data_IF_677598602963
#
_entry.id   IF_677598602963
#
_cell.length_a   1.000
_cell.length_b   1.000
_cell.length_c   1.000
_cell.angle_alpha   90.00
_cell.angle_beta   90.00
_cell.angle_gamma   90.00
#
_symmetry.space_group_name_H-M   'P 1'
#
loop_
_entity.id
_entity.type
_entity.pdbx_description
1 polymer ?
#
# COMPACT_ATOMS: atom_id res chain seq x y z
N UNK A 1 11.82 -20.52 -24.39
CA UNK A 1 11.33 -20.92 -22.98
C UNK A 1 10.08 -19.57 -23.05
N UNK A 2 8.76 -19.66 -23.09
CA UNK A 2 8.04 -18.57 -23.31
C UNK A 2 7.61 -18.46 -21.99
N UNK A 3 7.64 -17.76 -21.30
CA UNK A 3 6.77 -17.09 -19.80
C UNK A 3 5.58 -16.76 -20.30
N UNK A 4 4.82 -17.76 -19.89
CA UNK A 4 3.27 -18.17 -20.29
C UNK A 4 2.69 -16.88 -20.12
N UNK A 5 1.74 -15.90 -21.59
CA UNK A 5 1.56 -14.70 -21.29
C UNK A 5 0.58 -14.48 -20.11
N UNK A 6 -0.52 -15.54 -19.71
CA UNK A 6 -1.51 -15.68 -18.82
C UNK A 6 -0.46 -15.41 -17.13
N UNK A 7 0.42 -15.90 -17.10
CA UNK A 7 1.25 -15.94 -16.02
C UNK A 7 1.96 -14.31 -15.50
N UNK A 8 1.72 -14.10 -16.85
CA UNK A 8 2.53 -12.23 -16.95
C UNK A 8 1.60 -11.11 -16.55
N UNK A 9 0.09 -11.30 -16.99
CA UNK A 9 -1.29 -10.79 -16.37
C UNK A 9 -1.35 -10.92 -15.29
N UNK A 10 -1.28 -11.88 -14.75
CA UNK A 10 -1.67 -12.57 -13.10
C UNK A 10 -0.89 -11.92 -12.27
N UNK A 11 0.63 -11.56 -12.49
CA UNK A 11 1.87 -11.09 -11.72
C UNK A 11 1.31 -9.74 -11.89
N UNK A 12 0.85 -8.83 -13.18
CA UNK A 12 0.77 -7.83 -13.53
C UNK A 12 -0.33 -7.38 -12.14
N UNK A 13 -1.42 -8.29 -12.27
CA UNK A 13 -2.79 -8.05 -11.13
C UNK A 13 -2.23 -7.89 -9.90
N UNK A 14 -1.73 -8.99 -9.08
CA UNK A 14 -1.39 -9.10 -8.03
C UNK A 14 -0.31 -7.80 -7.37
N UNK A 15 0.32 -7.11 -8.76
CA UNK A 15 1.26 -6.09 -8.14
C UNK A 15 0.35 -4.76 -7.99
N UNK A 16 -0.58 -4.48 -8.90
CA UNK A 16 -1.37 -3.49 -8.70
C UNK A 16 -2.59 -3.65 -7.45
N UNK A 17 -2.96 -4.75 -7.03
CA UNK A 17 -3.66 -5.09 -5.93
C UNK A 17 -2.94 -5.18 -4.93
N UNK A 18 -1.49 -5.28 -5.02
CA UNK A 18 -0.91 -5.00 -3.20
C UNK A 18 -0.53 -3.85 -3.49
N UNK A 19 -0.14 -2.41 -4.42
CA UNK A 19 0.28 -1.37 -4.50
C UNK A 19 -1.42 -0.38 -3.87
N UNK A 20 -2.43 -1.03 -4.29
CA UNK A 20 -3.74 -0.50 -3.46
C UNK A 20 -4.16 -0.55 -2.29
N UNK A 21 -3.80 -2.29 -2.22
CA UNK A 21 -4.07 -2.46 -0.58
C UNK A 21 -3.27 -1.88 0.55
N UNK A 22 -2.42 -1.40 0.15
CA UNK A 22 -1.34 -1.13 0.94
C UNK A 22 -0.64 0.43 0.94
N UNK A 23 -1.82 1.33 0.42
CA UNK A 23 -1.73 2.55 0.65
C UNK A 23 -0.74 3.21 -0.43
N UNK A 24 -0.19 2.74 -1.56
CA UNK A 24 1.20 2.98 -2.34
C UNK A 24 0.05 3.51 -4.09
N UNK A 25 -1.49 3.38 -4.26
CA UNK A 25 -1.75 3.61 -4.95
C UNK A 25 -3.48 3.98 -4.52
N UNK A 26 -4.06 5.10 -5.18
CA UNK A 26 -5.69 5.34 -4.52
C UNK A 26 -6.29 3.70 -5.09
N UNK A 27 -7.24 3.12 -4.21
CA UNK A 27 -8.08 2.43 -4.40
C UNK A 27 -8.83 2.64 -5.76
N UNK A 28 -9.39 2.36 -6.85
CA UNK A 28 -9.89 2.72 -7.87
C UNK A 28 -11.42 1.98 -7.85
N UNK A 29 -12.42 2.91 -8.21
CA UNK A 29 -14.02 2.13 -8.26
C UNK A 29 -13.73 1.92 -9.92
N UNK A 30 -14.60 0.59 -10.13
CA UNK A 30 -14.49 0.02 -11.43
C UNK A 30 -15.62 1.19 -12.00
N UNK A 31 -16.17 1.88 -11.42
CA UNK A 31 -16.75 3.12 -12.93
C UNK A 31 -15.66 4.41 -12.98
N UNK A 32 -14.72 4.14 -12.47
CA UNK A 32 -13.09 5.63 -12.36
C UNK A 32 -11.97 4.49 -13.19
N UNK A 33 -12.89 4.18 -14.46
CA UNK A 33 -11.59 3.31 -15.11
C UNK A 33 -10.08 3.97 -15.35
N UNK A 34 -9.00 3.06 -14.96
CA UNK A 34 -7.90 3.67 -14.36
C UNK A 34 -7.17 4.44 -15.30
N UNK A 35 -7.70 5.62 -15.48
CA UNK A 35 -6.49 6.42 -15.75
C UNK A 35 -4.97 6.93 -14.95
N UNK A 36 -4.76 5.54 -14.97
CA UNK A 36 -3.02 5.83 -13.85
C UNK A 36 -2.09 6.06 -15.46
N UNK A 37 -1.60 6.92 -14.64
CA UNK A 37 -0.13 6.94 -15.52
C UNK A 37 1.18 6.26 -15.21
N UNK A 38 1.82 5.83 -16.48
CA UNK A 38 2.94 5.18 -15.97
C UNK A 38 3.79 5.23 -14.48
N UNK A 39 4.31 7.00 -14.43
CA UNK A 39 4.70 7.78 -13.83
C UNK A 39 3.93 7.72 -12.31
N UNK A 40 3.00 7.80 -11.99
CA UNK A 40 2.06 7.26 -11.03
C UNK A 40 2.48 5.76 -10.51
N UNK A 41 2.36 4.78 -11.48
CA UNK A 41 2.91 3.26 -10.70
C UNK A 41 4.13 3.51 -10.29
N UNK A 42 5.36 3.97 -11.10
CA UNK A 42 6.69 4.09 -11.10
C UNK A 42 7.09 4.52 -9.59
N UNK A 43 6.21 5.67 -9.15
CA UNK A 43 6.44 6.77 -7.61
C UNK A 43 5.89 5.69 -6.85
N UNK A 44 4.45 5.07 -6.57
CA UNK A 44 4.15 3.81 -6.00
C UNK A 44 5.06 3.23 -5.83
N UNK A 45 5.97 2.19 -6.80
CA UNK A 45 7.15 1.12 -6.67
C UNK A 45 8.33 1.75 -5.43
N UNK A 46 8.44 3.46 -6.00
CA UNK A 46 9.71 3.26 -5.33
C UNK A 46 9.36 3.93 -4.21
N UNK A 47 8.16 4.18 -3.49
CA UNK A 47 7.67 4.24 -2.49
C UNK A 47 7.73 2.84 -1.67
N UNK A 48 7.55 2.21 -2.21
CA UNK A 48 7.31 0.37 -1.79
C UNK A 48 8.77 -0.24 -1.12
N UNK A 49 9.90 0.47 -2.06
CA UNK A 49 10.86 -0.06 -2.56
C UNK A 49 11.81 0.67 -0.80
N UNK A 50 11.50 1.98 -0.94
CA UNK A 50 11.81 2.65 0.56
C UNK A 50 11.45 2.32 1.38
N UNK A 51 10.05 1.97 1.89
CA UNK A 51 9.48 1.49 2.95
C UNK A 51 10.25 -0.11 3.11
N UNK A 52 10.51 -1.01 2.23
CA UNK A 52 10.89 -1.96 2.50
C UNK A 52 12.18 -1.88 2.44
N UNK A 53 13.46 -0.67 2.67
CA UNK A 53 14.65 -0.76 2.91
C UNK A 53 15.58 -1.59 1.94
N UNK A 54 14.57 -1.63 0.34
CA UNK A 54 15.53 -2.29 -0.68
C UNK A 54 15.85 -1.47 -1.85
N UNK A 55 16.96 -1.63 -2.60
CA UNK A 55 16.92 -0.43 -3.89
C UNK A 55 16.29 -0.15 -4.34
N UNK A 56 16.29 1.98 -4.67
CA UNK A 56 14.65 2.00 -5.02
C UNK A 56 15.04 2.11 -6.48
N UNK A 57 14.75 1.62 -8.09
CA UNK A 57 14.57 1.27 -8.98
C UNK A 57 13.20 1.80 -9.73
N UNK A 58 12.34 1.92 -9.22
CA UNK A 58 10.61 2.17 -9.46
C UNK A 58 10.65 0.91 -10.50
N UNK A 59 10.70 0.05 -10.27
CA UNK A 59 10.56 -1.20 -11.38
C UNK A 59 10.34 -2.81 -10.24
N UNK A 60 9.72 -3.55 -10.61
CA UNK A 60 8.95 -4.48 -10.30
C UNK A 60 10.19 -5.80 -10.11
N UNK A 61 11.39 -5.77 -9.53
CA UNK A 61 12.76 -6.03 -9.99
C UNK A 61 12.53 -7.48 -8.51
N UNK A 62 13.64 -7.67 -8.68
CA UNK A 62 13.74 -9.33 -8.16
C UNK A 62 13.34 -9.66 -6.45
N UNK A 63 14.34 -8.43 -5.81
CA UNK A 63 14.09 -8.13 -4.40
C UNK A 63 12.85 -7.41 -4.56
N UNK A 64 12.48 -6.91 -5.05
CA UNK A 64 10.60 -6.11 -5.01
C UNK A 64 9.53 -7.28 -5.14
N UNK A 65 9.49 -8.16 -5.86
CA UNK A 65 8.89 -9.28 -5.80
C UNK A 65 9.25 -10.21 -4.98
N UNK A 66 10.23 -10.02 -4.12
CA UNK A 66 10.39 -10.76 -2.71
C UNK A 66 9.99 -10.18 -1.24
N UNK A 67 10.22 -8.94 -1.86
CA UNK A 67 9.20 -7.84 -0.71
C UNK A 67 7.61 -8.23 -0.52
N UNK A 68 6.83 -8.32 -1.76
CA UNK A 68 5.77 -8.47 -2.01
C UNK A 68 4.73 -10.00 -1.70
N UNK A 69 6.01 -10.56 -1.88
CA UNK A 69 5.55 -12.25 -1.12
C UNK A 69 5.85 -12.62 0.07
N UNK A 70 6.32 -11.85 0.04
CA UNK A 70 6.46 -12.50 2.47
C UNK A 70 5.28 -12.33 3.02
N UNK A 71 5.31 -12.74 4.20
CA UNK A 71 3.48 -12.10 4.89
C UNK A 71 3.76 -11.55 5.42
N UNK A 72 2.70 -10.37 5.60
CA UNK A 72 2.99 -9.07 6.63
C UNK A 72 1.24 -8.95 6.79
N UNK A 73 1.66 -7.97 7.95
CA UNK A 73 0.21 -7.67 8.18
C UNK A 73 -0.72 -6.76 6.95
N UNK A 74 -2.15 -6.78 7.39
CA UNK A 74 -3.16 -6.26 6.34
C UNK A 74 -3.31 -4.73 6.90
N UNK A 75 -2.31 -4.02 7.58
CA UNK A 75 -2.40 -2.69 7.59
C UNK A 75 -1.85 -2.15 6.47
N UNK A 76 -2.34 -0.81 5.99
CA UNK A 76 -1.66 0.07 5.21
C UNK A 76 -0.08 1.11 5.51
N UNK A 77 0.77 0.98 4.44
CA UNK A 77 1.91 1.50 4.79
C UNK A 77 1.77 3.26 5.10
N UNK A 78 0.83 4.10 4.82
CA UNK A 78 0.91 5.28 4.59
C UNK A 78 0.75 5.85 5.97
N UNK A 79 1.64 6.81 6.40
CA UNK A 79 1.63 7.45 7.45
C UNK A 79 0.44 8.42 7.65
N UNK A 80 0.05 9.02 6.24
CA UNK A 80 -1.45 10.11 5.98
C UNK A 80 -2.08 9.42 6.48
N UNK A 81 -2.75 8.12 7.45
CA UNK A 81 -4.27 7.75 8.03
C UNK A 81 -3.67 8.19 9.31
N UNK A 82 -4.07 9.44 9.52
CA UNK A 82 -3.94 9.93 11.07
C UNK A 82 -5.12 9.33 11.72
N UNK A 83 -6.13 8.69 11.30
CA UNK A 83 -6.96 7.90 11.69
C UNK A 83 -7.29 6.68 11.29
N UNK A 84 -7.27 5.42 11.97
CA UNK A 84 -7.51 4.14 12.03
C UNK A 84 -9.14 3.97 11.30
N UNK A 85 -8.78 4.30 9.92
CA UNK A 85 -10.31 3.73 9.43
C UNK A 85 -10.55 2.68 8.40
N UNK A 86 -11.62 1.83 9.59
CA UNK A 86 -11.29 0.15 8.98
C UNK A 86 -11.23 -0.06 7.46
N UNK A 87 -12.04 0.74 7.06
CA UNK A 87 -12.17 0.52 5.53
C UNK A 87 -11.10 1.49 4.91
N UNK A 88 -9.69 1.44 5.50
CA UNK A 88 -9.21 2.54 4.79
C UNK A 88 -9.48 3.96 3.46
N UNK A 89 -10.23 4.50 3.78
CA UNK A 89 -11.31 5.30 3.11
C UNK A 89 -9.95 6.69 3.61
N UNK A 90 -9.84 7.65 3.21
CA UNK A 90 -9.34 9.19 3.10
C UNK A 90 -10.21 9.95 3.90
N UNK A 91 -10.69 9.97 4.78
CA UNK A 91 -11.89 10.96 5.20
C UNK A 91 -10.72 12.13 5.38
N UNK A 92 -11.30 13.78 4.68
CA UNK A 92 -10.94 14.74 4.70
C UNK A 92 -10.96 15.23 5.69
N UNK A 93 -9.75 15.25 7.11
CA UNK A 93 -9.99 15.93 8.45
C UNK A 93 -8.78 16.96 8.24
N UNK A 94 -8.48 17.69 9.18
CA UNK A 94 -8.01 18.58 9.50
C UNK A 94 -6.27 17.80 10.39
N UNK A 95 -5.14 17.79 9.86
CA UNK A 95 -4.09 16.89 10.09
C UNK A 95 -3.77 18.40 11.37
N UNK A 96 -3.68 17.79 12.69
CA UNK A 96 -2.88 18.20 13.32
C UNK A 96 -1.45 18.31 13.30
N UNK A 97 -0.70 19.12 13.49
CA UNK A 97 0.54 19.32 12.68
C UNK A 97 1.77 18.62 13.97
N UNK A 98 1.32 18.07 14.49
CA UNK A 98 1.52 16.76 15.76
C UNK A 98 0.46 15.37 15.88
N UNK A 99 1.37 14.44 15.91
CA UNK A 99 -0.05 12.83 16.02
C UNK A 99 1.02 12.72 17.29
N UNK A 100 0.57 13.31 18.54
CA UNK A 100 0.60 12.07 19.82
C UNK A 100 0.59 10.56 19.75
N UNK A 101 1.40 9.96 19.58
CA UNK A 101 1.48 8.67 18.43
C UNK A 101 0.38 7.76 18.86
N UNK A 102 -0.50 7.43 17.84
CA UNK A 102 -1.70 6.69 17.58
C UNK A 102 -3.01 7.27 18.11
N UNK A 103 -3.97 6.65 18.11
CA UNK A 103 -5.19 6.64 19.01
C UNK A 103 -4.21 5.69 20.55
N UNK A 104 -4.80 6.87 21.58
CA UNK A 104 -4.42 6.10 22.57
C UNK A 104 -5.37 5.55 23.39
N UNK A 105 -5.24 4.76 24.52
CA UNK A 105 -6.39 4.16 25.29
C UNK A 105 -6.61 4.64 26.59
N UNK A 106 -7.71 5.48 27.02
CA UNK A 106 -8.47 6.08 27.41
C UNK A 106 -7.74 5.41 28.97
N UNK A 107 -8.16 4.36 28.79
CA UNK A 107 -7.64 3.50 30.57
C UNK A 107 -6.49 2.77 29.70
N UNK A 108 -6.14 1.97 31.07
CA UNK A 108 -5.19 0.80 30.69
C UNK A 108 -5.49 -0.54 30.93
N UNK A 109 -6.63 -0.61 31.92
CA UNK A 109 -6.86 -1.97 31.88
C UNK A 109 -7.66 -2.21 31.05
N UNK A 110 -7.36 -2.95 29.89
CA UNK A 110 -7.61 -3.44 28.78
C UNK A 110 -7.59 -5.27 29.09
N UNK A 111 -9.21 -5.05 27.94
CA UNK A 111 -10.10 -6.46 28.55
C UNK A 111 -10.17 -7.08 26.56
N UNK A 112 -9.98 -8.03 26.58
CA UNK A 112 -10.49 -8.92 24.76
C UNK A 112 -11.61 -9.92 25.54
N UNK A 113 -11.90 -10.30 24.05
CA UNK A 113 -12.83 -11.41 23.27
C UNK A 113 -12.14 -12.55 22.61
#
# INVERSE_FOLDING_TARGET
MYANKRYSLVLNTFQYNYLMEFDYLPKSDIETGALRTEEQLKEAIRNLQRFGNIPVTGEIDAATRKLIRKPRCGVGDSNQTTTFSPDNLHHSHRIKRYVLQGPKWDKTDLTWR
#
